data_IF_306352143699
#
_entry.id   IF_306352143699
#
_cell.length_a   1.000
_cell.length_b   1.000
_cell.length_c   1.000
_cell.angle_alpha   90.00
_cell.angle_beta   90.00
_cell.angle_gamma   90.00
#
_symmetry.space_group_name_H-M   'P 1'
#
loop_
_entity.id
_entity.type
_entity.pdbx_description
1 polymer ?
#
# COMPACT_ATOMS: atom_id res chain seq x y z
N UNK A 1 -41.06 -54.29 -37.24
CA UNK A 1 -39.83 -54.42 -37.45
C UNK A 1 -38.99 -53.09 -36.74
N UNK A 2 -38.89 -52.96 -35.77
CA UNK A 2 -38.10 -51.65 -34.95
C UNK A 2 -36.78 -52.08 -35.10
N UNK A 3 -36.25 -50.85 -35.84
CA UNK A 3 -34.92 -50.25 -34.94
C UNK A 3 -34.72 -49.80 -34.47
N UNK A 4 -33.75 -50.34 -33.65
CA UNK A 4 -33.11 -49.70 -31.93
C UNK A 4 -31.74 -48.85 -32.69
N UNK A 5 -32.21 -48.01 -31.68
CA UNK A 5 -30.98 -46.81 -32.12
C UNK A 5 -29.86 -47.10 -31.00
N UNK A 6 -28.88 -47.22 -31.29
CA UNK A 6 -27.41 -47.88 -30.41
C UNK A 6 -26.96 -46.31 -30.32
N UNK A 7 -27.24 -45.77 -28.56
CA UNK A 7 -26.63 -45.03 -27.84
C UNK A 7 -25.17 -45.16 -27.73
N UNK A 8 -24.15 -45.28 -27.91
CA UNK A 8 -23.23 -45.20 -27.38
C UNK A 8 -22.74 -44.55 -25.96
N UNK A 9 -22.81 -45.22 -24.87
CA UNK A 9 -22.56 -45.39 -23.73
C UNK A 9 -21.63 -44.93 -23.54
N UNK A 10 -20.81 -43.50 -22.77
CA UNK A 10 -19.83 -42.81 -22.58
C UNK A 10 -19.09 -43.71 -21.82
N UNK A 11 -18.35 -44.64 -21.84
CA UNK A 11 -17.85 -45.34 -20.68
C UNK A 11 -17.17 -44.40 -19.16
N UNK A 12 -17.84 -44.75 -18.11
CA UNK A 12 -17.17 -43.94 -17.02
C UNK A 12 -15.55 -43.80 -16.72
N UNK A 13 -15.05 -42.22 -16.82
CA UNK A 13 -13.49 -42.21 -16.73
C UNK A 13 -13.27 -42.30 -15.25
N UNK A 14 -12.46 -43.63 -15.78
CA UNK A 14 -11.51 -44.32 -14.30
C UNK A 14 -10.56 -43.40 -14.33
N UNK A 15 -10.64 -42.48 -12.64
CA UNK A 15 -9.99 -41.70 -12.04
C UNK A 15 -8.47 -42.45 -11.54
N UNK A 16 -8.33 -43.54 -11.81
CA UNK A 16 -7.57 -44.84 -11.26
C UNK A 16 -6.54 -44.94 -12.81
N UNK A 17 -6.81 -44.55 -13.77
CA UNK A 17 -6.34 -44.56 -14.86
C UNK A 17 -4.91 -43.56 -14.81
N UNK A 18 -3.44 -44.69 -15.31
CA UNK A 18 -2.45 -43.48 -14.58
C UNK A 18 -2.16 -42.38 -16.05
N UNK A 19 -2.80 -43.15 -17.42
CA UNK A 19 -2.62 -41.87 -18.61
C UNK A 19 -3.45 -40.26 -18.00
N UNK A 20 -4.40 -40.22 -17.00
CA UNK A 20 -5.39 -39.16 -17.21
C UNK A 20 -4.57 -38.34 -16.18
N UNK A 21 -4.07 -39.38 -15.19
CA UNK A 21 -3.12 -38.52 -14.18
C UNK A 21 -2.22 -38.02 -14.37
N UNK A 22 -1.51 -38.63 -15.41
CA UNK A 22 -0.41 -37.80 -15.98
C UNK A 22 -0.50 -37.11 -17.16
N UNK A 23 -1.96 -36.88 -17.78
CA UNK A 23 -2.38 -35.87 -18.24
C UNK A 23 -2.77 -34.40 -17.42
N UNK A 24 -3.27 -34.90 -16.35
CA UNK A 24 -3.49 -33.74 -15.47
C UNK A 24 -2.62 -32.99 -14.28
N UNK A 25 -1.63 -33.76 -14.68
CA UNK A 25 -0.63 -33.27 -13.97
C UNK A 25 0.63 -32.57 -14.76
N UNK A 26 0.79 -32.83 -16.33
CA UNK A 26 1.20 -32.18 -17.29
C UNK A 26 0.01 -30.76 -17.22
N UNK A 27 -0.94 -30.50 -17.57
CA UNK A 27 -1.73 -29.91 -17.80
C UNK A 27 -1.43 -28.61 -16.54
N UNK A 28 -1.38 -29.25 -15.65
CA UNK A 28 -0.98 -28.52 -14.26
C UNK A 28 0.15 -27.59 -14.20
N UNK A 29 1.59 -28.42 -14.71
CA UNK A 29 2.88 -27.87 -15.00
C UNK A 29 2.60 -27.07 -15.93
N UNK A 30 2.05 -26.85 -17.45
CA UNK A 30 1.60 -26.37 -18.84
C UNK A 30 1.34 -24.79 -17.96
N UNK A 31 -0.09 -25.27 -16.94
CA UNK A 31 -0.61 -23.87 -16.49
C UNK A 31 0.29 -22.86 -15.59
N UNK A 32 1.06 -23.86 -14.56
CA UNK A 32 2.01 -23.03 -13.70
C UNK A 32 3.05 -22.24 -14.51
N UNK A 33 4.02 -23.35 -15.65
CA UNK A 33 4.78 -22.28 -16.49
C UNK A 33 4.26 -21.17 -17.11
N UNK A 34 3.19 -21.16 -17.90
CA UNK A 34 2.19 -20.14 -18.20
C UNK A 34 2.29 -19.00 -17.67
N UNK A 35 1.68 -19.27 -16.25
CA UNK A 35 1.61 -18.67 -15.37
C UNK A 35 2.66 -17.90 -14.56
N UNK A 36 4.22 -18.68 -14.52
CA UNK A 36 5.33 -18.14 -14.10
C UNK A 36 6.06 -17.69 -15.57
N UNK A 37 5.70 -17.43 -16.59
CA UNK A 37 6.12 -16.68 -18.30
C UNK A 37 5.13 -15.25 -18.01
N UNK A 38 4.12 -15.47 -17.81
CA UNK A 38 2.93 -14.41 -17.44
C UNK A 38 3.32 -13.23 -16.85
N UNK A 39 3.46 -13.56 -14.93
CA UNK A 39 4.28 -13.32 -14.27
C UNK A 39 5.55 -12.66 -14.20
N UNK A 40 6.38 -13.26 -15.04
CA UNK A 40 7.91 -12.78 -15.89
C UNK A 40 7.68 -11.74 -16.51
N UNK A 41 6.61 -11.76 -17.84
CA UNK A 41 6.48 -10.85 -18.75
C UNK A 41 5.81 -9.64 -17.91
N UNK A 42 4.73 -10.02 -17.20
CA UNK A 42 4.20 -8.49 -16.56
C UNK A 42 5.05 -7.82 -15.52
N UNK A 43 6.21 -8.54 -15.15
CA UNK A 43 6.74 -8.05 -14.05
C UNK A 43 8.02 -7.50 -14.75
N UNK A 44 8.31 -7.80 -16.21
CA UNK A 44 9.31 -7.78 -17.06
C UNK A 44 8.94 -5.83 -17.62
N UNK A 45 7.63 -4.97 -17.51
CA UNK A 45 7.34 -4.58 -18.24
C UNK A 45 7.22 -3.36 -17.11
N UNK A 46 8.32 -2.27 -17.66
CA UNK A 46 7.58 -1.18 -16.88
C UNK A 46 6.74 0.36 -16.70
N UNK A 47 7.13 1.08 -16.69
CA UNK A 47 6.25 2.15 -16.84
C UNK A 47 6.14 2.66 -18.52
N UNK A 48 5.36 2.25 -19.11
CA UNK A 48 5.21 3.03 -20.50
C UNK A 48 5.18 4.44 -20.38
N UNK A 49 5.93 4.82 -21.54
CA UNK A 49 5.80 6.04 -21.80
C UNK A 49 4.13 7.00 -22.43
N UNK A 50 3.14 6.18 -22.85
CA UNK A 50 1.64 6.32 -22.59
C UNK A 50 1.29 6.45 -21.92
N UNK A 51 1.78 5.55 -20.30
CA UNK A 51 0.82 5.41 -19.25
C UNK A 51 1.52 6.90 -18.15
N UNK A 52 3.13 7.07 -18.44
CA UNK A 52 3.37 8.01 -17.65
C UNK A 52 3.02 9.53 -18.25
N UNK A 53 2.32 9.90 -19.75
CA UNK A 53 1.99 10.80 -20.07
C UNK A 53 0.17 11.00 -20.21
N UNK A 54 -0.46 9.74 -19.60
CA UNK A 54 -2.04 9.97 -19.38
C UNK A 54 -2.44 11.24 -18.56
N UNK A 55 -1.54 11.92 -17.74
CA UNK A 55 -1.92 13.12 -17.21
C UNK A 55 -0.57 14.10 -17.35
N UNK A 56 -0.94 14.88 -16.08
CA UNK A 56 -0.06 15.61 -15.91
C UNK A 56 0.08 16.48 -14.32
N UNK A 57 0.91 16.84 -13.44
CA UNK A 57 1.14 17.58 -12.81
C UNK A 57 1.46 18.50 -12.11
N UNK A 58 1.01 19.48 -11.18
CA UNK A 58 1.69 20.49 -10.56
C UNK A 58 1.83 20.45 -9.27
N UNK A 59 2.63 22.05 -8.95
CA UNK A 59 2.67 22.58 -7.33
C UNK A 59 1.46 23.27 -6.96
N UNK A 60 0.78 23.50 -6.17
CA UNK A 60 0.31 24.08 -5.01
C UNK A 60 0.65 24.36 -3.99
N UNK A 61 0.62 24.89 -2.86
CA UNK A 61 1.07 24.90 -1.56
C UNK A 61 1.34 24.13 -1.16
N UNK A 62 2.70 23.97 -1.49
CA UNK A 62 3.98 22.50 -0.80
C UNK A 62 3.41 21.15 -1.24
N UNK A 63 1.93 21.15 -2.05
CA UNK A 63 1.44 19.33 -2.41
C UNK A 63 1.74 19.74 -3.97
N UNK A 64 2.10 18.31 -4.03
CA UNK A 64 1.94 17.62 -5.97
C UNK A 64 0.95 16.94 -5.98
N UNK A 65 0.18 17.82 -6.85
CA UNK A 65 -1.10 17.50 -7.59
C UNK A 65 -0.96 16.97 -8.89
N UNK A 66 -2.35 16.02 -9.03
CA UNK A 66 -1.99 15.27 -10.94
C UNK A 66 -3.50 15.79 -11.15
N UNK A 67 -3.54 16.48 -12.39
CA UNK A 67 -4.77 16.83 -13.10
C UNK A 67 -5.86 15.46 -13.39
N UNK A 68 -6.80 15.74 -13.02
CA UNK A 68 -8.06 14.79 -13.09
C UNK A 68 -7.68 13.97 -14.33
N UNK A 69 -7.78 12.90 -14.81
CA UNK A 69 -7.88 12.04 -16.00
C UNK A 69 -8.79 10.72 -15.91
N UNK A 70 -9.11 10.19 -17.27
CA UNK A 70 -9.52 9.03 -17.58
C UNK A 70 -8.93 7.90 -17.36
N UNK A 71 -9.30 6.80 -16.55
CA UNK A 71 -8.19 5.48 -16.31
C UNK A 71 -9.40 4.40 -16.42
N UNK A 72 -8.57 3.43 -17.22
CA UNK A 72 -9.76 1.85 -17.79
C UNK A 72 -9.43 1.01 -16.98
N UNK A 73 -10.15 0.61 -16.27
CA UNK A 73 -10.23 -0.93 -15.42
C UNK A 73 -9.91 -1.96 -16.29
N UNK A 74 -9.49 -3.12 -16.69
CA UNK A 74 -9.41 -3.75 -17.63
C UNK A 74 -9.75 -5.18 -16.45
N UNK A 75 -10.18 -6.20 -16.61
CA UNK A 75 -10.41 -7.30 -15.92
C UNK A 75 -11.24 -8.42 -16.08
N UNK A 76 -10.73 -9.71 -16.55
CA UNK A 76 -11.51 -11.02 -17.03
C UNK A 76 -12.02 -11.36 -15.84
N UNK A 77 -13.18 -12.03 -16.94
CA UNK A 77 -14.36 -12.38 -15.88
C UNK A 77 -14.36 -13.25 -14.64
N UNK A 78 -14.29 -13.09 -13.48
CA UNK A 78 -14.16 -14.15 -12.25
C UNK A 78 -15.28 -15.28 -12.67
N UNK A 79 -14.78 -16.12 -11.99
CA UNK A 79 -15.96 -17.17 -11.64
C UNK A 79 -17.03 -16.88 -10.76
N UNK A 80 -16.98 -16.21 -9.99
CA UNK A 80 -18.12 -16.02 -9.36
C UNK A 80 -19.17 -15.05 -9.56
N UNK A 81 -18.85 -14.20 -11.04
CA UNK A 81 -18.93 -13.30 -11.92
C UNK A 81 -20.50 -13.72 -13.28
N UNK A 82 -19.86 -15.33 -13.71
CA UNK A 82 -20.26 -15.98 -14.53
C UNK A 82 -21.99 -16.59 -14.02
N UNK A 83 -22.85 -15.82 -15.15
CA UNK A 83 -24.25 -16.02 -14.74
C UNK A 83 -25.37 -14.81 -14.37
N UNK A 84 -24.04 -14.13 -14.00
CA UNK A 84 -24.62 -12.96 -13.21
C UNK A 84 -24.90 -11.42 -14.22
N UNK A 85 -25.78 -10.70 -13.71
CA UNK A 85 -25.77 -9.50 -14.78
C UNK A 85 -24.64 -8.64 -14.54
N UNK A 86 -24.06 -8.01 -15.25
CA UNK A 86 -23.35 -7.08 -15.26
C UNK A 86 -23.79 -5.70 -13.92
N UNK A 87 -24.72 -5.14 -14.07
CA UNK A 87 -25.45 -4.67 -13.05
C UNK A 87 -25.08 -4.99 -11.69
N UNK A 88 -25.41 -6.56 -11.30
CA UNK A 88 -25.45 -7.32 -9.98
C UNK A 88 -24.55 -7.27 -9.65
N UNK A 89 -22.99 -8.07 -10.30
CA UNK A 89 -21.68 -7.67 -9.98
C UNK A 89 -21.07 -6.31 -9.96
N UNK A 90 -21.47 -5.28 -10.36
CA UNK A 90 -21.07 -3.72 -9.62
C UNK A 90 -21.69 -3.55 -8.42
N UNK A 91 -23.16 -3.93 -8.02
CA UNK A 91 -23.51 -3.56 -7.30
C UNK A 91 -22.88 -4.45 -5.42
N UNK A 92 -23.00 -5.17 -5.60
CA UNK A 92 -22.61 -6.50 -4.76
C UNK A 92 -20.83 -6.88 -4.54
N UNK A 93 -20.02 -6.83 -5.14
CA UNK A 93 -18.51 -6.71 -5.87
C UNK A 93 -17.87 -4.96 -5.11
N UNK A 94 -18.76 -4.20 -5.81
CA UNK A 94 -18.20 -2.76 -5.65
C UNK A 94 -18.64 -1.75 -4.90
N UNK A 95 -18.48 -1.74 -3.76
CA UNK A 95 -19.88 -1.10 -2.65
C UNK A 95 -19.89 0.31 -2.88
N UNK A 96 -19.07 0.71 -3.33
CA UNK A 96 -19.21 2.71 -3.80
C UNK A 96 -19.73 2.44 -4.87
N UNK A 97 -20.36 1.42 -5.77
CA UNK A 97 -21.46 1.42 -6.28
C UNK A 97 -22.59 0.69 -6.28
N UNK A 98 -23.91 2.11 -6.80
CA UNK A 98 -25.00 1.22 -6.64
C UNK A 98 -25.80 0.91 -7.93
N UNK A 99 -27.27 0.45 -8.11
CA UNK A 99 -27.70 0.22 -9.48
C UNK A 99 -27.61 1.04 -10.13
N UNK A 100 -28.17 2.68 -9.94
CA UNK A 100 -28.88 3.98 -10.52
C UNK A 100 -27.40 4.33 -10.96
N UNK A 101 -26.25 4.76 -10.94
CA UNK A 101 -24.97 4.93 -10.69
C UNK A 101 -24.37 3.99 -11.81
N UNK A 102 -24.63 2.49 -11.88
CA UNK A 102 -23.93 1.77 -12.72
C UNK A 102 -24.25 1.94 -13.92
N UNK A 103 -25.86 1.24 -14.06
CA UNK A 103 -26.72 1.78 -15.28
C UNK A 103 -26.44 2.73 -16.29
N UNK A 104 -26.24 4.21 -15.09
CA UNK A 104 -25.98 5.30 -15.95
C UNK A 104 -24.69 5.28 -16.94
N UNK A 105 -23.38 4.54 -15.84
CA UNK A 105 -22.18 4.62 -16.42
C UNK A 105 -22.24 3.28 -17.62
N UNK A 106 -23.33 3.03 -17.88
CA UNK A 106 -23.44 1.80 -18.44
C UNK A 106 -23.98 2.20 -20.12
N UNK A 107 -24.89 3.37 -19.56
CA UNK A 107 -25.57 3.94 -21.49
C UNK A 107 -24.82 5.45 -21.25
N UNK A 108 -23.56 5.37 -20.65
CA UNK A 108 -22.52 6.77 -21.13
C UNK A 108 -21.48 5.69 -21.66
N UNK A 109 -21.46 4.41 -21.95
CA UNK A 109 -20.86 3.39 -22.71
C UNK A 109 -19.27 3.94 -21.47
N UNK A 110 -19.15 3.52 -20.52
CA UNK A 110 -18.37 4.15 -19.73
C UNK A 110 -17.84 2.06 -19.08
N UNK A 111 -19.05 1.71 -19.05
CA UNK A 111 -18.90 -0.02 -18.77
C UNK A 111 -18.76 -0.92 -20.32
N UNK A 112 -18.04 -1.49 -20.46
CA UNK A 112 -17.84 -2.04 -21.83
C UNK A 112 -17.76 -3.37 -21.53
N UNK A 113 -18.09 -4.42 -22.07
CA UNK A 113 -17.63 -6.19 -22.27
C UNK A 113 -16.99 -6.48 -23.56
N UNK A 114 -15.97 -6.96 -23.70
CA UNK A 114 -15.08 -7.46 -24.96
C UNK A 114 -15.11 -6.19 -26.24
N UNK A 115 -15.13 -4.83 -25.48
CA UNK A 115 -14.75 -3.55 -25.96
C UNK A 115 -16.42 -2.75 -26.38
N UNK A 116 -16.86 -3.72 -26.57
CA UNK A 116 -18.81 -3.16 -26.92
C UNK A 116 -19.82 -2.21 -25.22
N UNK A 117 -20.23 -1.66 -26.00
CA UNK A 117 -20.99 -1.20 -25.29
C UNK A 117 -22.45 -2.49 -25.08
N UNK A 118 -22.73 -2.41 -23.96
CA UNK A 118 -23.60 -3.38 -23.63
C UNK A 118 -24.76 -2.78 -22.65
N UNK A 119 -25.97 -3.81 -22.40
CA UNK A 119 -27.33 -3.42 -21.63
C UNK A 119 -27.04 -3.56 -20.57
N UNK A 120 -27.91 -2.92 -19.44
CA UNK A 120 -27.74 -2.95 -18.38
C UNK A 120 -27.96 -4.55 -17.71
N UNK A 121 -29.08 -5.51 -18.58
CA UNK A 121 -28.97 -7.25 -18.22
C UNK A 121 -28.42 -7.72 -18.50
N UNK A 122 -26.90 -7.49 -19.71
CA UNK A 122 -26.38 -8.00 -19.91
C UNK A 122 -25.77 -8.97 -18.91
N UNK A 123 -25.46 -10.51 -19.00
CA UNK A 123 -24.87 -11.44 -18.64
C UNK A 123 -23.44 -11.35 -18.69
N UNK A 124 -22.95 -12.06 -17.58
CA UNK A 124 -21.46 -12.12 -17.46
C UNK A 124 -21.14 -13.16 -18.34
N UNK A 125 -20.16 -14.01 -19.45
CA UNK A 125 -19.97 -15.34 -19.54
C UNK A 125 -18.68 -15.52 -19.34
N UNK A 126 -18.09 -16.58 -19.62
CA UNK A 126 -16.69 -16.84 -19.33
C UNK A 126 -15.45 -16.26 -20.26
N UNK A 127 -14.19 -15.53 -20.16
CA UNK A 127 -13.92 -15.37 -20.71
C UNK A 127 -13.89 -14.06 -21.48
N UNK A 128 -15.28 -13.48 -20.41
CA UNK A 128 -15.24 -12.07 -20.95
C UNK A 128 -14.48 -11.24 -20.82
N UNK A 129 -13.82 -10.11 -21.20
CA UNK A 129 -13.43 -8.95 -20.68
C UNK A 129 -14.32 -7.74 -20.40
N UNK A 130 -14.11 -7.58 -19.10
CA UNK A 130 -14.65 -6.51 -18.60
C UNK A 130 -13.88 -4.86 -18.33
N UNK A 131 -13.95 -4.35 -18.92
CA UNK A 131 -13.50 -2.65 -18.85
C UNK A 131 -14.57 -1.57 -18.48
N UNK A 132 -13.41 -1.28 -17.69
CA UNK A 132 -14.69 0.18 -16.63
C UNK A 132 -13.92 1.44 -16.42
N UNK A 133 -14.02 2.82 -17.57
CA UNK A 133 -13.57 3.64 -17.76
C UNK A 133 -14.25 4.56 -16.62
N UNK A 134 -13.39 5.15 -15.06
CA UNK A 134 -13.55 5.93 -14.58
C UNK A 134 -12.33 7.11 -14.46
N UNK A 135 -13.23 8.44 -14.29
CA UNK A 135 -12.51 9.40 -13.78
C UNK A 135 -11.98 9.91 -12.71
N UNK A 136 -10.86 9.54 -12.43
CA UNK A 136 -9.83 9.83 -11.27
C UNK A 136 -9.48 10.78 -10.78
N UNK A 137 -9.41 10.79 -9.59
CA UNK A 137 -8.68 12.76 -8.54
C UNK A 137 -7.93 11.52 -7.96
N UNK A 138 -7.08 12.06 -7.82
CA UNK A 138 -5.76 11.91 -6.98
C UNK A 138 -5.54 12.60 -5.84
N UNK A 139 -5.95 12.19 -4.33
CA UNK A 139 -5.38 13.06 -3.83
C UNK A 139 -3.91 13.36 -3.51
N UNK A 140 -3.79 14.74 -3.63
CA UNK A 140 -2.37 15.49 -3.15
C UNK A 140 -1.48 14.56 -2.47
N UNK A 141 -0.30 14.56 -2.73
CA UNK A 141 1.20 14.19 -1.26
C UNK A 141 2.08 15.54 -1.18
N UNK A 142 2.56 15.65 -0.64
CA UNK A 142 3.84 16.47 -0.24
C UNK A 142 5.08 16.41 -1.62
N UNK A 143 5.27 17.55 -2.00
CA UNK A 143 5.92 17.65 -2.81
C UNK A 143 7.68 17.90 -2.76
N UNK A 144 7.72 17.40 -1.88
CA UNK A 144 9.03 17.07 -1.44
C UNK A 144 10.08 16.08 -2.64
N UNK A 145 11.36 16.57 -2.83
CA UNK A 145 11.81 15.25 -4.11
C UNK A 145 12.16 14.00 -3.27
N UNK A 146 11.68 12.78 -4.13
CA UNK A 146 12.29 11.70 -3.47
C UNK A 146 14.07 12.03 -3.86
N UNK A 147 14.94 11.77 -1.99
CA UNK A 147 16.56 11.99 -2.66
C UNK A 147 16.55 10.76 -3.09
N UNK A 148 17.82 10.43 -3.74
CA UNK A 148 18.43 9.23 -4.00
C UNK A 148 19.52 9.25 -2.76
N UNK A 149 19.48 8.29 -2.17
CA UNK A 149 20.57 8.18 -0.91
C UNK A 149 21.73 7.15 -1.93
N UNK A 150 21.57 6.50 -2.37
CA UNK A 150 22.57 5.47 -3.24
C UNK A 150 21.75 4.88 -4.20
N UNK A 151 22.81 5.01 -5.62
CA UNK A 151 22.26 4.13 -6.98
C UNK A 151 23.02 3.31 -7.01
N UNK A 152 22.80 2.44 -7.56
CA UNK A 152 23.87 1.22 -8.52
C UNK A 152 23.93 0.58 -9.40
N UNK A 153 24.17 -0.31 -9.89
CA UNK A 153 23.58 -1.24 -11.38
C UNK A 153 22.58 -1.87 -10.90
N UNK A 154 22.37 -2.08 -9.97
CA UNK A 154 20.92 -3.34 -9.18
C UNK A 154 19.66 -2.31 -8.42
N UNK A 155 20.45 -1.54 -8.16
CA UNK A 155 19.28 -1.00 -7.26
C UNK A 155 19.47 0.80 -6.80
N UNK A 156 18.43 1.42 -6.49
CA UNK A 156 18.12 2.73 -5.93
C UNK A 156 17.44 2.46 -4.67
N UNK A 157 18.53 3.23 -3.48
CA UNK A 157 17.83 3.95 -2.35
C UNK A 157 17.57 5.18 -1.94
N UNK A 158 16.32 5.24 -1.96
CA UNK A 158 15.63 6.85 -1.65
C UNK A 158 15.46 7.05 -0.32
N UNK A 159 15.55 8.26 0.76
CA UNK A 159 14.94 8.98 0.98
C UNK A 159 13.58 9.54 0.76
N UNK A 160 12.08 8.50 1.56
CA UNK A 160 10.82 8.89 1.00
C UNK A 160 10.15 9.99 1.02
N UNK A 161 9.74 10.70 1.17
CA UNK A 161 8.63 11.52 1.68
C UNK A 161 7.80 10.75 2.69
N UNK A 162 7.22 11.57 3.74
CA UNK A 162 5.52 10.96 3.98
C UNK A 162 4.72 11.56 2.89
N UNK A 163 3.56 10.86 3.10
CA UNK A 163 2.65 10.94 2.18
C UNK A 163 2.19 10.37 1.22
N UNK A 164 3.26 9.84 0.42
CA UNK A 164 3.69 9.53 -0.79
C UNK A 164 3.63 7.51 -0.98
N UNK A 165 2.15 6.99 -0.82
CA UNK A 165 2.37 5.49 -1.78
C UNK A 165 3.56 5.24 -2.49
N UNK A 166 4.04 3.97 -2.29
CA UNK A 166 5.32 3.49 -2.94
C UNK A 166 4.94 3.08 -4.33
N UNK A 167 3.38 2.45 -4.58
CA UNK A 167 3.08 2.20 -5.38
C UNK A 167 1.48 2.20 -5.92
N UNK A 168 0.83 2.25 -6.94
CA UNK A 168 -0.54 2.50 -7.16
C UNK A 168 -1.15 1.38 -6.39
N UNK A 169 -2.16 2.26 -5.88
CA UNK A 169 -2.92 1.19 -4.42
C UNK A 169 -4.16 2.04 -4.16
N UNK A 170 -5.40 1.95 -3.84
CA UNK A 170 -6.56 2.64 -3.92
C UNK A 170 -6.96 3.50 -5.14
N UNK A 171 -6.56 5.45 -4.66
CA UNK A 171 -7.15 6.45 -5.27
C UNK A 171 -5.70 6.52 -5.81
N UNK A 172 -4.44 6.02 -5.48
CA UNK A 172 -2.99 6.74 -5.63
C UNK A 172 -2.81 5.67 -7.24
N UNK A 173 -2.00 6.37 -8.16
CA UNK A 173 -1.49 5.83 -9.24
C UNK A 173 0.39 6.60 -9.55
N UNK A 174 -0.28 8.05 -9.98
CA UNK A 174 0.90 9.41 -10.47
C UNK A 174 1.08 9.91 -8.80
N UNK A 175 0.61 9.61 -8.51
CA UNK A 175 1.35 10.51 -7.10
C UNK A 175 1.52 8.79 -6.14
N UNK A 176 2.56 8.61 -6.98
CA UNK A 176 3.47 7.52 -5.86
C UNK A 176 4.39 7.41 -6.54
N UNK A 177 5.81 6.81 -5.61
CA UNK A 177 6.62 6.54 -5.81
C UNK A 177 7.71 6.17 -7.17
N UNK A 178 7.10 5.20 -7.52
CA UNK A 178 7.32 4.64 -8.41
C UNK A 178 6.81 5.47 -9.94
N UNK A 179 5.41 6.15 -10.00
CA UNK A 179 5.37 7.10 -10.99
C UNK A 179 5.89 8.31 -10.91
N UNK A 180 6.69 9.23 -9.95
CA UNK A 180 7.32 9.77 -9.77
C UNK A 180 8.53 9.50 -10.27
N UNK A 181 9.25 8.49 -9.99
CA UNK A 181 10.72 8.13 -10.60
C UNK A 181 10.57 7.89 -11.59
N UNK A 182 9.36 7.22 -12.45
CA UNK A 182 9.30 7.48 -13.79
C UNK A 182 9.13 8.54 -14.48
N UNK A 183 8.73 9.43 -14.02
CA UNK A 183 8.75 11.06 -14.92
C UNK A 183 9.83 11.24 -14.55
N UNK A 184 10.89 11.33 -14.07
CA UNK A 184 11.91 11.51 -13.59
C UNK A 184 13.32 10.67 -14.72
N UNK A 185 12.80 9.03 -14.96
CA UNK A 185 13.63 8.24 -16.38
C UNK A 185 13.66 6.93 -15.56
N UNK A 186 13.31 6.98 -14.57
CA UNK A 186 13.47 5.10 -13.56
C UNK A 186 12.62 4.73 -14.05
N UNK A 187 11.99 4.27 -15.02
CA UNK A 187 10.65 3.54 -15.62
C UNK A 187 10.48 2.53 -15.38
N UNK A 188 11.27 1.20 -14.60
CA UNK A 188 11.49 -0.21 -14.58
C UNK A 188 11.54 -0.02 -12.90
N UNK A 189 11.68 0.71 -12.23
CA UNK A 189 12.26 0.28 -10.85
C UNK A 189 11.19 -0.75 -10.02
N UNK A 190 11.38 -1.53 -9.17
CA UNK A 190 10.66 -2.82 -8.07
C UNK A 190 10.82 -2.13 -6.97
N UNK A 191 9.91 -2.01 -6.02
CA UNK A 191 9.71 -1.42 -5.01
C UNK A 191 10.32 -3.37 -4.09
N UNK A 192 11.82 -3.49 -2.89
CA UNK A 192 12.11 -4.58 -2.44
C UNK A 192 11.07 -4.07 -0.87
N UNK A 193 10.37 -3.94 -0.96
CA UNK A 193 9.94 -3.67 0.41
C UNK A 193 8.83 -2.12 -0.01
N UNK A 194 7.34 -2.42 1.34
CA UNK A 194 6.96 -1.14 1.68
C UNK A 194 7.24 -0.16 2.82
N UNK A 195 7.24 0.95 2.69
CA UNK A 195 6.75 1.10 3.74
C UNK A 195 5.35 1.55 3.30
N UNK A 196 5.36 2.17 4.45
CA UNK A 196 3.20 2.72 4.73
C UNK A 196 3.23 4.55 3.92
N UNK A 197 2.06 5.00 3.50
CA UNK A 197 2.07 6.02 3.23
C UNK A 197 2.53 6.77 3.92
N UNK A 198 2.10 7.49 5.08
CA UNK A 198 2.38 8.10 5.95
C UNK A 198 4.05 7.95 6.95
N UNK A 199 4.53 7.20 6.25
CA UNK A 199 5.97 6.56 7.10
C UNK A 199 7.17 7.63 6.01
N UNK A 200 8.16 7.96 6.38
CA UNK A 200 9.00 8.72 5.93
C UNK A 200 10.40 7.81 5.69
N UNK A 201 11.59 8.05 5.31
CA UNK A 201 12.96 7.24 4.79
C UNK A 201 13.23 5.94 4.56
N UNK A 202 14.57 5.49 4.70
CA UNK A 202 14.90 4.74 3.52
C UNK A 202 13.87 3.72 2.66
N UNK A 203 13.69 3.73 1.56
CA UNK A 203 13.27 2.83 0.54
C UNK A 203 13.75 2.33 -0.55
N UNK A 204 14.30 1.04 -0.86
CA UNK A 204 14.94 0.07 -1.51
C UNK A 204 14.39 -0.07 -3.06
N UNK A 205 14.86 0.35 -4.13
CA UNK A 205 14.05 -0.01 -4.94
C UNK A 205 15.31 -0.75 -6.47
N UNK A 206 14.57 -1.69 -6.72
CA UNK A 206 15.46 -2.84 -7.34
C UNK A 206 15.15 -2.35 -9.12
N UNK A 207 15.92 -2.38 -9.90
CA UNK A 207 16.50 -2.24 -11.01
C UNK A 207 15.67 -3.31 -11.93
N UNK A 208 16.29 -4.29 -11.04
CA UNK A 208 15.65 -5.77 -12.40
C UNK A 208 15.31 -6.97 -11.38
N UNK A 209 14.13 -7.42 -11.82
CA UNK A 209 13.28 -8.70 -11.29
C UNK A 209 14.36 -9.98 -10.14
N UNK A 210 15.69 -9.36 -10.89
CA UNK A 210 16.53 -10.52 -10.23
C UNK A 210 17.18 -9.99 -8.42
N UNK A 211 17.35 -8.83 -8.77
CA UNK A 211 17.98 -7.99 -7.67
C UNK A 211 16.93 -8.42 -6.70
N UNK A 212 15.48 -7.58 -7.63
CA UNK A 212 14.45 -7.41 -6.50
C UNK A 212 14.08 -8.49 -5.64
N UNK A 213 14.14 -9.94 -6.08
CA UNK A 213 14.23 -10.88 -5.18
C UNK A 213 15.21 -11.64 -3.86
N UNK A 214 16.51 -11.18 -4.64
CA UNK A 214 17.97 -10.92 -3.91
C UNK A 214 17.61 -10.30 -2.66
N UNK A 215 17.31 -8.63 -2.92
CA UNK A 215 16.97 -8.02 -1.78
C UNK A 215 15.82 -8.20 -0.77
N UNK A 216 14.97 -8.60 -1.70
CA UNK A 216 13.60 -9.22 -0.71
C UNK A 216 13.83 -10.38 0.39
N UNK A 217 15.15 -11.30 -0.31
CA UNK A 217 15.80 -12.55 0.69
C UNK A 217 16.49 -11.61 2.13
N UNK A 218 17.05 -10.66 1.61
CA UNK A 218 17.73 -9.88 2.71
C UNK A 218 16.73 -8.98 3.81
N UNK A 219 16.05 -8.92 2.85
CA UNK A 219 15.29 -7.68 4.28
C UNK A 219 14.19 -8.31 5.29
N UNK A 220 14.09 -9.63 5.27
CA UNK A 220 13.95 -10.40 6.18
C UNK A 220 14.93 -10.95 7.71
N UNK A 221 15.89 -11.11 7.10
CA UNK A 221 17.19 -11.54 7.72
C UNK A 221 17.82 -10.10 9.36
N UNK A 222 17.96 -8.50 8.20
CA UNK A 222 18.62 -7.62 8.59
C UNK A 222 18.08 -6.72 9.66
N UNK A 223 19.02 -5.64 9.93
CA UNK A 223 18.85 -5.08 11.21
C UNK A 223 18.06 -3.91 10.44
N UNK A 224 16.70 -3.51 10.89
CA UNK A 224 16.43 -2.11 10.13
C UNK A 224 15.97 -1.48 11.27
N UNK A 225 16.44 -0.23 11.47
CA UNK A 225 15.77 1.03 12.79
C UNK A 225 14.70 1.96 12.41
N UNK A 226 13.94 2.07 13.16
CA UNK A 226 13.24 3.26 12.63
C UNK A 226 13.40 4.32 13.80
N UNK A 227 13.12 5.28 13.51
CA UNK A 227 12.64 6.47 14.63
C UNK A 227 11.42 6.51 14.78
N UNK A 228 10.93 7.11 16.01
CA UNK A 228 9.73 7.26 16.28
C UNK A 228 9.69 8.28 17.39
N UNK A 229 8.83 9.02 17.29
CA UNK A 229 8.49 9.78 18.73
C UNK A 229 6.96 9.93 19.28
N UNK A 230 7.32 9.31 20.31
CA UNK A 230 6.01 8.50 21.20
C UNK A 230 5.24 9.63 22.40
N UNK A 231 4.47 9.26 22.86
CA UNK A 231 3.71 10.25 23.82
C UNK A 231 4.25 9.48 25.29
N UNK A 232 4.88 10.36 26.37
CA UNK A 232 5.08 10.27 27.21
C UNK A 232 6.41 9.41 27.46
N UNK A 233 6.91 9.43 29.19
CA UNK A 233 8.28 8.54 28.94
C UNK A 233 8.66 7.57 28.74
N UNK A 234 8.91 7.04 27.50
CA UNK A 234 9.41 5.53 27.10
C UNK A 234 10.73 4.67 27.99
N UNK A 235 10.34 4.42 28.30
CA UNK A 235 12.04 3.28 29.03
C UNK A 235 12.41 2.25 28.29
N UNK A 236 13.89 1.47 28.01
CA UNK A 236 14.18 0.46 26.89
C UNK A 236 13.32 -0.38 27.31
N UNK A 237 12.40 -1.25 26.23
CA UNK A 237 11.74 -2.08 26.49
C UNK A 237 11.60 -3.07 25.24
N UNK A 238 10.82 -4.30 25.10
CA UNK A 238 10.70 -5.54 23.98
C UNK A 238 9.23 -5.70 23.99
N UNK A 239 8.46 -5.67 23.40
CA UNK A 239 7.65 -5.95 23.01
C UNK A 239 7.24 -7.31 22.02
N UNK A 240 6.81 -8.36 22.37
CA UNK A 240 6.19 -9.68 21.50
C UNK A 240 4.98 -9.95 21.60
N UNK A 241 4.31 -9.90 20.85
CA UNK A 241 2.79 -10.29 19.87
C UNK A 241 2.39 -10.77 19.02
N UNK A 242 0.89 -11.32 19.01
CA UNK A 242 0.94 -11.61 17.43
C UNK A 242 0.14 -10.72 17.10
N UNK A 243 -0.16 -10.10 16.12
CA UNK A 243 -0.46 -9.25 15.32
C UNK A 243 -1.45 -9.73 14.17
N UNK A 244 -2.70 -9.39 14.32
CA UNK A 244 -3.53 -9.78 12.97
C UNK A 244 -4.35 -8.99 12.76
N UNK A 245 -5.09 -9.15 11.50
CA UNK A 245 -5.57 -7.87 10.57
C UNK A 245 -7.29 -8.25 10.98
N UNK A 246 -7.75 -6.81 11.80
CA UNK A 246 -9.11 -7.01 12.17
C UNK A 246 -9.47 -6.07 10.97
N UNK A 247 -10.68 -6.32 10.43
CA UNK A 247 -11.72 -6.14 9.50
C UNK A 247 -13.03 -5.40 9.82
N UNK A 248 -12.78 -3.93 10.28
CA UNK A 248 -13.72 -3.03 11.14
C UNK A 248 -14.73 -3.17 9.64
N UNK A 249 -15.68 -3.87 9.35
CA UNK A 249 -17.11 -4.47 8.60
C UNK A 249 -17.96 -2.97 8.80
N UNK A 250 -17.89 -1.81 9.24
CA UNK A 250 -18.43 -0.70 9.01
C UNK A 250 -18.95 0.01 7.77
N UNK A 251 -20.26 0.47 7.58
CA UNK A 251 -20.68 0.57 5.63
C UNK A 251 -19.96 1.87 5.63
N UNK A 252 -19.68 2.64 6.43
CA UNK A 252 -19.03 4.06 6.47
C UNK A 252 -17.22 4.08 6.06
N UNK A 253 -16.78 3.41 6.77
CA UNK A 253 -14.98 3.35 7.31
C UNK A 253 -14.54 2.21 7.04
N UNK A 254 -13.78 1.94 5.69
CA UNK A 254 -13.07 1.02 5.50
C UNK A 254 -11.17 1.44 5.74
N UNK A 255 -10.84 1.42 7.31
CA UNK A 255 -9.62 0.98 8.03
C UNK A 255 -9.65 -0.38 8.17
N UNK A 256 -8.66 -0.83 7.65
CA UNK A 256 -7.54 -1.99 8.10
C UNK A 256 -6.83 -1.84 9.00
N UNK A 257 -7.91 -1.63 10.35
CA UNK A 257 -6.35 -1.41 11.32
C UNK A 257 -5.56 -3.16 11.57
N UNK A 258 -4.52 -2.93 12.15
CA UNK A 258 -3.83 -3.79 12.78
C UNK A 258 -4.08 -4.30 14.49
N UNK A 259 -4.04 -5.36 15.15
CA UNK A 259 -4.39 -5.24 16.37
C UNK A 259 -3.58 -6.82 16.73
N UNK A 260 -3.63 -6.41 18.04
CA UNK A 260 -2.92 -7.52 19.25
C UNK A 260 -4.31 -8.53 18.66
N UNK A 261 -3.80 -9.52 18.19
CA UNK A 261 -5.22 -11.07 17.93
C UNK A 261 -4.67 -12.19 18.25
N UNK A 262 -5.09 -13.39 18.60
CA UNK A 262 -4.63 -14.43 19.22
C UNK A 262 -3.83 -15.43 18.56
N UNK A 263 -5.46 -15.07 17.10
CA UNK A 263 -5.16 -16.03 15.37
C UNK A 263 -3.86 -15.20 14.77
N UNK A 264 -3.44 -13.85 15.46
CA UNK A 264 -2.49 -13.11 14.60
C UNK A 264 -0.75 -13.64 14.30
N UNK A 265 0.25 -13.04 13.67
CA UNK A 265 1.13 -14.18 13.62
C UNK A 265 2.21 -13.20 14.24
N UNK A 266 3.33 -14.13 15.14
CA UNK A 266 3.88 -13.83 15.99
C UNK A 266 4.93 -12.54 15.22
N UNK A 267 5.17 -11.49 16.24
CA UNK A 267 6.29 -10.46 15.74
C UNK A 267 6.79 -9.68 17.31
N UNK A 268 8.15 -9.20 16.99
CA UNK A 268 8.57 -8.98 18.33
C UNK A 268 9.24 -6.85 17.57
N UNK A 269 9.56 -6.44 18.88
CA UNK A 269 10.01 -4.85 18.37
C UNK A 269 10.62 -4.77 19.84
N UNK A 270 12.06 -4.07 19.97
CA UNK A 270 13.08 -3.46 20.61
C UNK A 270 13.00 -2.24 20.68
N UNK A 271 12.49 -1.47 21.53
CA UNK A 271 12.45 -0.13 21.46
C UNK A 271 13.26 0.68 22.39
N UNK A 272 14.76 1.73 21.82
CA UNK A 272 15.63 1.82 22.46
C UNK A 272 15.21 3.58 22.85
N UNK A 273 15.03 3.99 24.10
CA UNK A 273 14.74 5.34 23.96
C UNK A 273 16.11 6.39 23.71
N UNK A 274 16.15 7.57 22.83
CA UNK A 274 17.10 8.61 22.60
C UNK A 274 16.99 9.78 23.49
N UNK A 275 15.99 10.34 23.76
CA UNK A 275 16.41 11.38 24.59
C UNK A 275 14.56 11.67 24.95
N UNK A 276 14.12 11.97 25.72
CA UNK A 276 12.81 12.41 26.38
C UNK A 276 13.04 14.06 26.59
N UNK A 277 11.69 14.69 25.39
CA UNK A 277 11.67 16.01 25.78
C UNK A 277 10.63 16.23 26.81
N UNK A 278 10.75 17.00 27.76
CA UNK A 278 9.74 16.96 29.28
C UNK A 278 8.80 18.50 28.49
N UNK A 279 9.40 19.38 27.81
CA UNK A 279 8.41 20.21 27.03
C UNK A 279 7.27 19.61 26.70
N UNK A 280 7.05 18.78 25.86
CA UNK A 280 6.41 18.06 24.95
C UNK A 280 5.23 16.90 25.80
N UNK A 281 6.50 16.52 26.92
CA UNK A 281 6.26 15.08 27.78
C UNK A 281 6.19 13.63 26.34
N UNK A 282 7.05 13.63 25.79
CA UNK A 282 7.65 12.70 24.54
C UNK A 282 8.63 12.01 24.78
N UNK A 283 9.09 10.57 24.12
CA UNK A 283 10.31 10.32 23.91
C UNK A 283 10.42 10.10 22.36
N UNK A 284 11.70 10.63 21.90
CA UNK A 284 12.33 9.97 20.29
C UNK A 284 13.20 8.74 20.92
N UNK A 285 12.78 7.68 19.84
CA UNK A 285 13.49 6.00 20.07
C UNK A 285 13.42 5.56 18.93
N UNK A 286 14.36 4.98 19.10
CA UNK A 286 15.01 3.65 17.83
C UNK A 286 14.07 2.16 17.77
N UNK A 287 13.57 2.34 17.14
CA UNK A 287 12.45 1.01 16.88
C UNK A 287 13.77 0.27 16.12
N UNK A 288 13.86 -1.15 17.04
CA UNK A 288 14.56 -2.03 16.08
C UNK A 288 13.34 -3.61 15.75
N UNK A 289 13.45 -3.94 14.75
CA UNK A 289 12.25 -4.95 14.06
C UNK A 289 12.90 -6.00 13.57
N UNK A 290 12.48 -7.19 13.87
CA UNK A 290 13.31 -8.72 13.44
C UNK A 290 11.81 -9.01 12.65
N UNK A 291 10.54 -8.26 12.52
CA UNK A 291 9.45 -8.95 11.36
C UNK A 291 9.20 -7.66 11.35
N UNK A 292 8.19 -7.80 9.58
CA UNK A 292 7.99 -6.84 9.10
C UNK A 292 6.04 -6.81 8.83
N UNK A 293 5.30 -7.11 9.75
CA UNK A 293 4.13 -6.68 9.87
C UNK A 293 4.10 -5.44 9.52
N UNK A 294 2.50 -5.17 8.69
CA UNK A 294 1.67 -4.05 8.80
C UNK A 294 1.56 -3.24 9.97
N UNK A 295 2.25 -2.24 10.28
CA UNK A 295 1.77 -1.00 11.17
C UNK A 295 2.32 -1.78 12.20
N UNK A 296 3.08 -2.60 12.40
CA UNK A 296 3.86 -3.06 13.67
C UNK A 296 4.22 -2.45 14.69
N UNK A 297 4.87 -1.40 14.55
CA UNK A 297 5.26 -0.04 15.26
C UNK A 297 4.57 0.44 16.27
N UNK A 298 3.47 0.37 15.11
CA UNK A 298 2.49 1.86 15.35
C UNK A 298 1.63 0.78 16.43
N UNK A 299 1.51 -0.19 16.52
CA UNK A 299 0.16 -1.34 17.26
C UNK A 299 1.28 -1.90 18.08
N UNK A 300 2.71 -2.01 18.39
CA UNK A 300 3.10 -2.42 19.74
C UNK A 300 3.47 -1.44 20.41
N UNK A 301 3.73 -0.22 20.03
CA UNK A 301 3.50 1.31 20.76
C UNK A 301 2.06 1.42 21.28
N UNK A 302 1.18 1.26 20.86
CA UNK A 302 -0.11 1.61 20.99
C UNK A 302 -0.04 0.43 22.67
N UNK A 303 0.02 -0.88 22.34
CA UNK A 303 -0.24 -1.82 23.19
C UNK A 303 0.56 -1.71 24.86
N UNK A 304 1.44 -0.43 24.27
CA UNK A 304 2.24 -0.12 26.06
C UNK A 304 2.21 0.95 25.98
N UNK A 305 0.99 1.75 25.61
CA UNK A 305 0.48 3.12 26.29
C UNK A 305 1.22 4.24 25.55
N UNK A 306 2.42 3.73 24.43
CA UNK A 306 3.44 4.91 24.29
C UNK A 306 3.07 5.52 22.87
N UNK A 307 2.12 5.54 22.29
CA UNK A 307 1.53 5.44 20.54
C UNK A 307 2.50 6.74 20.20
N UNK A 308 2.66 6.39 18.79
CA UNK A 308 3.30 7.46 18.14
C UNK A 308 2.20 8.68 18.07
N UNK A 309 3.09 10.28 18.50
CA UNK A 309 2.25 11.69 18.72
C UNK A 309 1.57 11.59 18.23
N UNK A 310 1.30 11.88 16.73
CA UNK A 310 0.17 12.35 15.69
C UNK A 310 -0.62 11.15 14.79
N UNK A 311 -0.68 10.04 15.41
CA UNK A 311 -1.09 8.68 14.90
C UNK A 311 -2.54 8.97 14.77
N UNK A 312 -2.83 8.88 13.78
CA UNK A 312 -4.43 9.51 13.83
C UNK A 312 -5.69 7.79 13.90
N UNK A 313 -4.76 7.04 14.02
CA UNK A 313 -5.34 5.69 13.65
C UNK A 313 -4.82 5.33 15.49
N UNK A 314 -3.79 4.93 15.65
CA UNK A 314 -3.55 4.49 16.73
C UNK A 314 -3.46 5.87 18.02
N UNK A 315 -3.22 6.39 17.90
CA UNK A 315 -3.08 7.61 19.37
C UNK A 315 -4.31 8.33 19.65
N UNK A 316 -5.48 7.87 18.63
CA UNK A 316 -6.59 8.46 19.30
C UNK A 316 -7.62 8.16 20.06
N UNK A 317 -7.41 7.03 20.81
CA UNK A 317 -7.97 6.45 21.88
C UNK A 317 -7.32 7.15 23.08
N UNK A 318 -5.97 7.70 23.24
CA UNK A 318 -5.34 8.23 23.93
C UNK A 318 -5.28 9.98 24.30
N UNK A 319 -5.63 10.63 23.31
CA UNK A 319 -6.09 12.15 23.43
C UNK A 319 -7.57 12.04 23.89
N UNK A 320 -7.68 13.18 24.95
CA UNK A 320 -8.50 13.87 25.44
C UNK A 320 -9.01 15.39 24.89
N UNK A 321 -8.19 15.49 23.71
CA UNK A 321 -9.34 16.57 22.97
C UNK A 321 -10.43 15.93 22.61
N UNK A 322 -11.23 16.55 22.65
CA UNK A 322 -13.03 16.26 22.30
C UNK A 322 -12.70 16.54 20.38
N UNK A 323 -13.45 15.33 19.82
CA UNK A 323 -13.89 15.61 18.76
C UNK A 323 -14.64 16.94 19.05
N UNK A 324 -15.38 17.51 18.19
CA UNK A 324 -16.14 18.53 17.62
C UNK A 324 -17.27 17.42 16.78
N UNK A 325 -18.58 18.01 16.77
CA UNK A 325 -19.68 17.09 16.09
C UNK A 325 -19.28 17.65 14.22
N UNK A 326 -18.46 18.16 14.07
CA UNK A 326 -17.65 18.44 12.89
C UNK A 326 -17.04 17.77 12.42
N UNK A 327 -15.90 16.89 13.35
CA UNK A 327 -15.31 15.82 12.85
C UNK A 327 -13.25 16.29 13.22
N UNK A 328 -13.22 17.66 14.08
CA UNK A 328 -11.90 18.37 13.78
C UNK A 328 -10.87 17.96 15.19
N UNK A 329 -10.11 17.48 14.91
CA UNK A 329 -8.80 17.36 15.96
C UNK A 329 -7.87 18.52 16.15
N UNK A 330 -8.23 19.09 17.28
CA UNK A 330 -7.53 20.22 17.51
C UNK A 330 -5.98 19.51 18.23
N UNK A 331 -5.16 18.93 17.64
CA UNK A 331 -4.07 18.14 18.63
C UNK A 331 -3.31 19.57 19.38
N UNK A 332 -2.40 19.76 20.51
CA UNK A 332 -2.12 20.34 21.20
C UNK A 332 -0.77 20.47 20.49
N UNK A 333 -0.38 20.40 19.44
CA UNK A 333 0.81 20.74 18.49
C UNK A 333 0.61 21.14 17.69
N UNK A 334 -0.64 22.24 17.49
CA UNK A 334 -0.56 23.41 16.56
C UNK A 334 -1.10 23.13 14.50
N UNK A 335 -2.19 22.54 14.51
CA UNK A 335 -3.04 22.23 13.07
C UNK A 335 -4.24 22.23 13.35
N UNK A 336 -4.93 22.96 13.01
CA UNK A 336 -6.90 22.90 12.69
C UNK A 336 -6.51 22.82 10.92
N UNK A 337 -7.28 21.57 10.82
CA UNK A 337 -7.50 21.32 9.53
C UNK A 337 -8.80 21.36 9.36
N UNK A 338 -9.53 21.99 8.37
CA UNK A 338 -10.58 21.22 7.69
C UNK A 338 -10.46 21.15 6.15
N UNK A 339 -11.58 20.58 5.98
CA UNK A 339 -11.97 19.33 4.74
C UNK A 339 -12.56 20.90 3.82
N UNK A 340 -12.03 21.32 2.82
CA UNK A 340 -12.54 22.18 2.11
C UNK A 340 -12.98 21.84 0.98
N UNK A 341 -14.47 21.45 0.83
CA UNK A 341 -15.16 21.09 -0.12
C UNK A 341 -15.17 22.01 -1.30
N UNK A 342 -14.45 22.14 -2.28
CA UNK A 342 -14.40 22.56 -3.79
C UNK A 342 -15.46 22.42 -4.19
N UNK A 343 -16.05 23.06 -5.26
CA UNK A 343 -16.70 22.89 -6.34
C UNK A 343 -16.69 21.53 -6.98
N UNK A 344 -17.22 20.67 -7.50
CA UNK A 344 -17.08 19.30 -7.85
C UNK A 344 -16.77 19.27 -9.29
N UNK A 345 -16.25 18.30 -9.77
CA UNK A 345 -15.56 18.21 -10.93
C UNK A 345 -16.71 18.26 -12.47
N UNK A 346 -16.65 18.80 -13.16
CA UNK A 346 -17.72 18.58 -14.49
C UNK A 346 -18.04 17.45 -14.70
N UNK A 347 -17.25 16.75 -15.38
CA UNK A 347 -16.84 15.53 -15.53
C UNK A 347 -17.72 14.13 -14.84
N UNK A 348 -17.41 14.43 -13.23
CA UNK A 348 -17.93 13.51 -12.21
C UNK A 348 -18.61 14.53 -10.97
N UNK A 349 -19.27 14.00 -10.08
CA UNK A 349 -19.89 14.60 -8.84
C UNK A 349 -18.89 14.34 -7.94
N UNK A 350 -17.40 14.56 -7.94
CA UNK A 350 -16.30 14.44 -7.00
C UNK A 350 -16.43 15.69 -6.46
N UNK A 351 -16.42 15.58 -4.89
CA UNK A 351 -16.21 16.36 -3.37
C UNK A 351 -14.43 16.59 -3.60
N UNK A 352 -13.85 18.02 -4.29
CA UNK A 352 -12.60 17.94 -3.88
C UNK A 352 -12.40 18.38 -2.29
N UNK A 353 -11.29 17.34 -1.76
CA UNK A 353 -11.07 18.04 -0.09
C UNK A 353 -10.05 17.11 -0.04
N UNK A 354 -8.75 18.05 0.74
CA UNK A 354 -7.11 17.78 0.51
C UNK A 354 -7.29 16.75 2.01
N UNK A 355 -6.78 15.90 1.63
CA UNK A 355 -6.51 14.68 2.85
C UNK A 355 -5.88 15.76 4.01
N UNK A 356 -6.54 15.48 5.37
CA UNK A 356 -5.89 15.92 6.76
C UNK A 356 -4.81 15.88 7.19
N UNK A 357 -4.15 14.48 6.35
CA UNK A 357 -2.71 14.31 7.11
C UNK A 357 -2.17 13.30 6.22
N UNK A 358 -0.54 13.61 5.89
CA UNK A 358 -0.01 13.42 5.06
C UNK A 358 1.33 12.61 5.84
N UNK A 359 1.88 13.08 7.22
CA UNK A 359 2.44 11.69 7.85
C UNK A 359 2.94 11.65 9.64
N UNK A 360 3.49 10.52 9.96
CA UNK A 360 3.30 10.22 10.93
C UNK A 360 4.68 10.14 11.76
N UNK A 361 5.02 10.47 13.07
CA UNK A 361 6.10 10.54 13.66
C UNK A 361 6.86 9.13 13.63
N UNK A 362 7.60 8.70 12.35
CA UNK A 362 7.76 6.98 12.13
C UNK A 362 8.65 7.52 10.86
N UNK A 363 9.86 6.90 10.86
CA UNK A 363 11.16 6.90 9.99
C UNK A 363 11.81 6.07 9.65
N UNK A 364 12.17 5.46 8.47
CA UNK A 364 13.12 4.32 8.50
C UNK A 364 14.16 4.86 7.93
N UNK A 365 14.56 5.33 9.20
CA UNK A 365 16.26 5.91 9.50
C UNK A 365 17.52 4.92 9.14
N UNK A 366 17.72 4.01 9.08
CA UNK A 366 18.86 2.79 8.98
C UNK A 366 18.78 1.91 8.54
N UNK A 367 19.30 1.32 7.16
CA UNK A 367 19.07 0.22 7.02
C UNK A 367 20.68 -0.77 6.61
N UNK A 368 20.93 -1.62 7.31
CA UNK A 368 22.22 -2.22 7.05
C UNK A 368 21.69 -3.88 6.49
N UNK A 369 22.90 -3.66 5.11
CA UNK A 369 22.47 -5.07 4.26
C UNK A 369 24.26 -5.48 3.59
N UNK A 370 24.54 -6.55 4.21
CA UNK A 370 25.61 -7.13 3.47
C UNK A 370 26.76 -6.40 4.28
N UNK A 371 26.68 -5.38 5.43
CA UNK A 371 27.48 -5.17 5.47
C UNK A 371 27.71 -3.03 5.08
N UNK A 372 26.57 -3.40 4.34
CA UNK A 372 26.37 -1.86 3.57
C UNK A 372 25.61 -1.53 4.59
N UNK A 373 25.66 0.64 4.99
CA UNK A 373 24.59 0.87 6.05
C UNK A 373 23.85 1.79 4.57
N UNK A 374 22.84 1.87 5.05
CA UNK A 374 21.78 3.00 4.20
C UNK A 374 21.06 4.08 5.26
N UNK A 375 21.73 5.25 5.06
CA UNK A 375 20.96 6.06 5.80
C UNK A 375 20.25 7.36 5.61
N UNK A 376 19.67 7.51 6.58
CA UNK A 376 18.95 9.30 6.23
C UNK A 376 19.58 10.21 6.81
N UNK A 377 19.29 11.67 6.81
CA UNK A 377 19.51 12.20 8.19
C UNK A 377 17.95 12.03 8.95
N UNK A 378 18.71 12.81 10.30
CA UNK A 378 17.28 12.77 11.15
C UNK A 378 16.55 14.08 10.95
N UNK A 379 14.96 13.19 10.49
CA UNK A 379 13.85 14.02 10.53
C UNK A 379 13.73 15.05 11.62
N UNK A 380 12.86 16.45 11.28
CA UNK A 380 13.31 17.57 11.74
C UNK A 380 12.60 17.49 13.36
N UNK A 381 11.33 16.50 13.49
CA UNK A 381 10.81 15.92 14.40
C UNK A 381 11.44 14.92 15.91
N UNK A 382 13.03 14.40 15.41
CA UNK A 382 14.02 13.66 16.09
C UNK A 382 14.89 14.22 16.27
N UNK A 383 15.21 15.64 16.08
CA UNK A 383 16.39 16.21 16.43
C UNK A 383 16.37 17.04 17.44
N UNK A 384 17.26 17.00 18.92
CA UNK A 384 17.33 17.13 20.08
C UNK A 384 17.48 18.31 20.01
N UNK A 385 17.13 19.18 21.33
CA UNK A 385 17.03 20.44 21.35
C UNK A 385 18.88 20.66 22.29
N UNK A 386 19.20 19.20 22.14
CA UNK A 386 20.81 19.21 22.96
C UNK A 386 21.53 18.26 21.79
N UNK A 387 22.84 18.47 22.43
CA UNK A 387 23.49 17.48 21.33
C UNK A 387 23.57 16.41 22.03
N UNK A 388 22.93 15.20 21.13
CA UNK A 388 22.84 13.43 21.33
C UNK A 388 23.71 12.84 20.61
N UNK A 389 25.18 13.57 20.20
CA UNK A 389 25.94 12.52 19.86
C UNK A 389 26.79 11.47 20.60
N UNK A 390 26.54 11.39 21.87
CA UNK A 390 26.87 10.38 22.63
C UNK A 390 25.89 9.60 22.99
N UNK A 391 24.66 9.52 22.89
CA UNK A 391 23.83 8.47 23.04
C UNK A 391 23.73 7.94 21.52
N UNK A 392 23.57 8.52 20.63
CA UNK A 392 24.00 8.22 19.12
C UNK A 392 25.06 6.82 18.85
N UNK A 393 26.30 7.50 19.42
CA UNK A 393 27.48 6.66 19.54
C UNK A 393 27.51 5.91 20.47
N UNK A 394 26.99 5.63 21.09
CA UNK A 394 26.39 4.50 22.20
C UNK A 394 25.52 3.24 21.50
N UNK A 395 24.52 3.88 21.32
CA UNK A 395 23.57 2.96 20.79
C UNK A 395 24.35 2.30 19.53
N UNK A 396 25.25 3.10 18.36
CA UNK A 396 25.94 2.23 17.55
C UNK A 396 26.85 1.83 17.94
N UNK A 397 27.85 1.84 19.35
CA UNK A 397 28.50 0.68 19.76
C UNK A 397 28.00 -0.27 20.18
N UNK A 398 26.68 -0.25 20.70
CA UNK A 398 26.06 -1.23 21.36
C UNK A 398 25.23 -2.40 20.30
N UNK A 399 25.27 -1.40 18.62
CA UNK A 399 24.06 -2.29 17.86
C UNK A 399 25.19 -2.63 16.62
N UNK A 400 26.11 -1.56 16.04
CA UNK A 400 26.78 -1.63 15.02
C UNK A 400 27.71 -2.29 14.74
N UNK A 401 28.75 -2.47 16.15
CA UNK A 401 29.77 -2.80 16.15
C UNK A 401 30.20 -4.41 15.64
N UNK A 402 30.37 -4.71 14.04
CA UNK A 402 30.97 -5.68 13.78
C UNK A 402 30.66 -7.03 14.03
#
# INVERSE_FOLDING_TARGET
>A
MNKENNKGIKKPRDENNIHYKNALIKKKQQIEEKRKKKEQEQLIKGISQEEINETTYYFENGLRRVLPYFYTFKVNAKGRWIGRTIVDVFVHEFKLCNEETTIKKIEKGLIKINNKIIEPSTIIHHHDEIEHQVHRHEPPVYCDKLTIVKETNDFIAIDKPSSIPVHPCGRYRHNTVIFILAHEGYTNLRPVHRLDRMTSGILLLAKTIQAAREFQSYMTIKKKEYLCRVRGRLEKTTVTSKIGRKRIDDKKIHVSVNEIEEDGKECHSEFNPLFYDEKTNTTVAVALLGSGRTHQIRVHLQSIHHPIVNDPIYAAQFDESKCDDEGIFETQYGGTIQWKIEEGCIECEHLKGDPIQYGIYLHAWRYVIDDEIFETKLPYWAQPNVDISQEINEFNKNHILI
#
